data_IF_745127513375
#
_entry.id   IF_745127513375
#
_cell.length_a   1.000
_cell.length_b   1.000
_cell.length_c   1.000
_cell.angle_alpha   90.00
_cell.angle_beta   90.00
_cell.angle_gamma   90.00
#
_symmetry.space_group_name_H-M   'P 1'
#
loop_
_entity.id
_entity.type
_entity.pdbx_description
1 polymer ?
#
# COMPACT_ATOMS: atom_id res chain seq x y z
N UNK A 1 16.80 -9.04 -6.63
CA UNK A 1 16.11 -9.73 -5.61
C UNK A 1 14.94 -9.99 -5.86
N UNK A 2 13.64 -11.20 -5.66
CA UNK A 2 13.07 -11.23 -5.33
C UNK A 2 12.78 -11.77 -4.05
N UNK A 3 11.34 -12.10 -3.83
CA UNK A 3 10.76 -12.50 -2.39
C UNK A 3 11.47 -13.55 -1.65
N UNK A 4 11.80 -13.88 -0.41
CA UNK A 4 12.70 -14.76 -0.22
C UNK A 4 11.59 -15.99 0.27
N UNK A 5 10.57 -14.92 0.70
CA UNK A 5 9.46 -16.23 0.45
C UNK A 5 7.88 -16.27 0.31
N UNK A 6 7.70 -16.30 -0.73
CA UNK A 6 6.69 -15.91 -1.19
C UNK A 6 5.33 -16.23 -0.79
N UNK A 7 5.47 -17.67 -0.02
CA UNK A 7 3.99 -17.97 0.22
C UNK A 7 3.75 -17.29 1.90
N UNK A 8 4.84 -16.81 2.32
CA UNK A 8 4.44 -16.21 3.54
C UNK A 8 3.34 -14.51 3.45
N UNK A 9 4.05 -13.94 2.44
CA UNK A 9 3.79 -12.98 1.83
C UNK A 9 2.21 -13.40 1.07
N UNK A 10 1.77 -13.83 0.12
CA UNK A 10 0.55 -14.89 -0.11
C UNK A 10 -0.57 -14.84 1.14
N UNK A 11 0.21 -15.65 2.22
CA UNK A 11 -0.43 -15.91 3.48
C UNK A 11 -1.21 -14.40 4.06
N UNK A 12 -0.38 -13.48 4.28
CA UNK A 12 -0.88 -12.23 4.79
C UNK A 12 -1.16 -11.30 4.02
N UNK A 13 -1.62 -11.88 2.77
CA UNK A 13 -2.07 -10.97 1.57
C UNK A 13 -3.55 -11.49 1.58
N UNK A 14 -3.38 -13.28 2.14
CA UNK A 14 -5.03 -13.51 2.07
C UNK A 14 -5.70 -13.19 3.72
N UNK A 15 -5.09 -12.98 4.28
CA UNK A 15 -5.23 -12.62 6.05
C UNK A 15 -5.80 -10.87 5.84
N UNK A 16 -5.27 -10.29 5.26
CA UNK A 16 -6.04 -9.26 5.26
C UNK A 16 -7.01 -8.75 4.42
N UNK A 17 -7.18 -9.82 3.43
CA UNK A 17 -8.15 -9.54 2.32
C UNK A 17 -9.66 -9.95 3.74
N UNK A 18 -9.20 -11.20 4.18
CA UNK A 18 -10.68 -12.06 4.55
C UNK A 18 -11.06 -10.67 6.20
N UNK A 19 -9.81 -9.99 6.51
CA UNK A 19 -10.34 -8.55 7.56
C UNK A 19 -11.08 -7.78 6.77
N UNK A 20 -10.96 -7.43 5.70
CA UNK A 20 -11.33 -6.31 4.56
C UNK A 20 -12.79 -6.44 4.27
N UNK A 21 -12.74 -7.94 4.11
CA UNK A 21 -14.25 -8.33 3.80
C UNK A 21 -14.96 -8.42 4.92
N UNK A 22 -14.66 -8.92 6.41
CA UNK A 22 -15.40 -8.75 7.75
C UNK A 22 -15.63 -7.61 7.61
N UNK A 23 -14.86 -6.40 7.79
CA UNK A 23 -14.76 -4.97 8.04
C UNK A 23 -15.90 -4.48 7.30
N UNK A 24 -16.16 -4.94 5.86
CA UNK A 24 -16.92 -4.59 5.09
C UNK A 24 -18.93 -5.11 5.28
N UNK A 25 -18.53 -5.80 5.61
CA UNK A 25 -19.85 -6.56 5.99
C UNK A 25 -20.37 -5.91 7.11
N UNK A 26 -19.47 -6.01 8.27
CA UNK A 26 -20.07 -5.12 9.32
C UNK A 26 -20.05 -3.79 9.51
N UNK A 27 -19.91 -3.20 8.60
CA UNK A 27 -19.73 -1.76 8.80
C UNK A 27 -20.82 -1.25 7.78
N UNK A 28 -20.70 -2.08 6.36
CA UNK A 28 -21.58 -1.64 5.22
C UNK A 28 -22.96 -2.92 4.32
N UNK A 29 -23.21 -3.09 5.92
CA UNK A 29 -24.17 -4.48 5.16
C UNK A 29 -25.56 -4.43 4.14
N UNK A 30 -25.50 -3.11 4.25
CA UNK A 30 -26.47 -2.39 3.10
C UNK A 30 -25.95 -2.49 1.74
N UNK A 31 -24.61 -2.51 1.75
CA UNK A 31 -24.24 -2.56 0.28
C UNK A 31 -22.94 -3.76 -0.19
N UNK A 32 -24.01 -5.20 -0.36
CA UNK A 32 -23.75 -6.45 -0.59
C UNK A 32 -22.61 -5.68 -2.04
N UNK A 33 -21.34 -6.34 -1.82
CA UNK A 33 -20.34 -6.32 -3.50
C UNK A 33 -19.12 -4.75 -2.85
N UNK A 34 -19.17 -3.76 -2.25
CA UNK A 34 -18.62 -3.34 -2.05
C UNK A 34 -16.94 -3.62 -1.38
N UNK A 35 -16.94 -4.83 -0.70
CA UNK A 35 -15.28 -6.02 -1.18
C UNK A 35 -15.12 -5.81 -2.37
N UNK A 36 -15.64 -6.04 -3.03
CA UNK A 36 -15.35 -6.59 -4.71
C UNK A 36 -15.30 -5.26 -5.27
N UNK A 37 -15.95 -4.28 -5.39
CA UNK A 37 -15.33 -2.90 -5.66
C UNK A 37 -14.09 -2.57 -5.27
N UNK A 38 -13.82 -2.98 -3.90
CA UNK A 38 -12.63 -2.10 -3.85
C UNK A 38 -11.28 -2.90 -4.11
N UNK A 39 -11.50 -4.55 -4.13
CA UNK A 39 -10.18 -5.28 -4.74
C UNK A 39 -10.08 -4.78 -6.24
N UNK A 40 -11.54 -4.45 -7.14
CA UNK A 40 -11.11 -3.66 -8.69
C UNK A 40 -10.39 -2.32 -8.46
N UNK A 41 -10.21 -1.99 -7.13
CA UNK A 41 -9.35 -0.51 -7.41
C UNK A 41 -7.86 -1.00 -7.82
N UNK A 42 -7.16 -2.29 -7.26
CA UNK A 42 -6.13 -2.52 -7.21
C UNK A 42 -5.29 -2.75 -8.57
N UNK A 43 -6.14 -3.06 -9.05
CA UNK A 43 -5.26 -2.83 -10.86
C UNK A 43 -4.80 -1.79 -11.15
N UNK A 44 -5.91 -0.91 -10.90
CA UNK A 44 -5.96 0.40 -11.65
C UNK A 44 -4.84 1.30 -10.54
N UNK A 45 -4.34 1.03 -8.91
CA UNK A 45 -3.31 1.67 -8.66
C UNK A 45 -2.00 0.92 -9.04
N UNK A 46 -2.20 -0.35 -9.26
CA UNK A 46 -0.70 -0.94 -10.33
C UNK A 46 -0.50 -0.08 -11.44
N UNK A 47 -1.30 0.54 -12.01
CA UNK A 47 -0.72 1.60 -13.57
C UNK A 47 -0.44 2.65 -13.60
N UNK A 48 -0.66 3.06 -11.90
CA UNK A 48 0.27 4.12 -11.31
C UNK A 48 1.39 4.05 -11.43
N UNK A 49 1.94 5.02 -12.70
CA UNK A 49 3.67 5.11 -12.95
C UNK A 49 4.40 5.81 -11.99
N UNK A 50 5.77 5.20 -11.42
CA UNK A 50 6.34 5.05 -10.44
C UNK A 50 7.35 6.39 -10.95
N UNK A 51 7.70 6.53 -11.83
CA UNK A 51 8.05 7.60 -12.71
C UNK A 51 7.20 8.98 -12.42
N UNK A 52 6.10 9.01 -12.79
CA UNK A 52 5.33 9.58 -12.76
C UNK A 52 5.19 10.59 -11.24
N UNK A 53 4.89 9.30 -10.20
CA UNK A 53 4.97 9.94 -8.54
C UNK A 53 6.33 10.38 -8.47
N UNK A 54 7.52 10.23 -9.19
CA UNK A 54 9.16 10.61 -8.91
C UNK A 54 9.13 11.73 -9.42
N UNK A 55 8.56 12.47 -10.13
CA UNK A 55 8.32 13.34 -11.13
C UNK A 55 7.56 14.66 -10.12
N UNK A 56 6.69 13.82 -9.93
CA UNK A 56 5.22 15.27 -9.37
C UNK A 56 5.99 15.25 -7.93
N UNK A 57 6.37 14.47 -7.00
CA UNK A 57 6.48 14.63 -5.86
C UNK A 57 7.79 14.51 -5.05
N UNK A 58 9.04 13.33 -5.29
CA UNK A 58 10.01 13.22 -5.05
C UNK A 58 11.52 14.13 -5.51
N UNK A 59 11.61 14.54 -6.70
CA UNK A 59 12.62 14.96 -7.51
C UNK A 59 12.93 16.75 -7.15
N UNK A 60 11.89 17.57 -6.22
CA UNK A 60 12.75 18.53 -5.69
C UNK A 60 13.16 18.21 -4.46
N UNK A 61 12.74 16.78 -3.33
CA UNK A 61 12.94 16.47 -1.89
C UNK A 61 14.60 16.01 -2.35
N UNK A 62 14.56 15.06 -3.55
CA UNK A 62 15.52 13.79 -3.65
C UNK A 62 16.63 14.12 -4.65
N UNK A 63 16.16 15.08 -5.82
CA UNK A 63 17.22 15.23 -6.94
C UNK A 63 17.37 14.10 -7.95
N UNK A 64 17.81 13.47 -8.01
CA UNK A 64 18.16 12.30 -9.17
C UNK A 64 18.38 10.72 -8.29
N UNK A 65 18.60 10.72 -6.95
CA UNK A 65 18.33 9.87 -6.35
C UNK A 65 17.19 8.59 -6.22
N UNK A 66 17.28 7.56 -7.36
CA UNK A 66 15.85 6.93 -7.26
C UNK A 66 15.11 6.51 -5.69
N UNK A 67 13.59 6.22 -6.24
CA UNK A 67 13.02 6.30 -4.87
C UNK A 67 13.35 5.12 -4.17
N UNK A 68 13.65 4.42 -4.80
CA UNK A 68 13.84 2.74 -3.87
C UNK A 68 15.00 2.72 -2.94
N UNK A 69 15.95 3.53 -3.75
CA UNK A 69 17.09 3.79 -2.77
C UNK A 69 16.69 4.34 -1.45
N UNK A 70 15.56 5.18 -1.67
CA UNK A 70 15.48 6.08 -0.25
C UNK A 70 14.20 5.11 0.71
N UNK A 71 13.45 4.36 0.16
CA UNK A 71 12.46 3.55 0.51
C UNK A 71 13.78 2.45 1.01
N UNK A 72 14.56 1.81 0.89
CA UNK A 72 15.27 1.03 1.22
C UNK A 72 16.24 1.67 2.86
N UNK A 73 16.73 3.08 2.36
CA UNK A 73 17.23 3.52 3.06
C UNK A 73 16.17 4.14 5.25
N UNK A 74 15.00 4.07 4.85
CA UNK A 74 14.29 4.96 5.12
C UNK A 74 13.66 3.49 6.15
N UNK A 75 13.67 2.20 5.66
CA UNK A 75 13.61 1.19 6.22
C UNK A 75 14.70 0.77 7.37
N UNK A 76 16.05 0.80 6.76
CA UNK A 76 17.37 0.54 7.22
C UNK A 76 17.24 1.25 8.93
N UNK A 77 16.97 2.71 8.27
CA UNK A 77 17.25 3.61 9.32
C UNK A 77 16.35 3.52 10.85
N UNK A 78 15.71 2.40 11.43
CA UNK A 78 15.28 2.23 11.89
C UNK A 78 14.09 3.41 12.75
N UNK A 79 14.45 4.44 12.27
CA UNK A 79 13.15 5.45 12.78
C UNK A 79 11.75 4.43 12.58
N UNK A 80 11.02 4.71 13.63
CA UNK A 80 9.59 4.03 13.80
C UNK A 80 8.98 5.10 12.77
N UNK A 81 8.43 4.23 11.48
CA UNK A 81 7.79 4.51 10.71
C UNK A 81 6.28 5.23 11.13
N UNK A 82 6.24 6.41 12.06
CA UNK A 82 4.80 6.42 12.80
C UNK A 82 4.22 7.75 11.07
N UNK A 83 3.57 6.21 11.11
CA UNK A 83 2.33 7.10 10.21
C UNK A 83 1.42 8.34 10.54
N UNK A 84 1.36 9.11 9.57
CA UNK A 84 0.65 10.62 10.13
C UNK A 84 -1.01 10.03 10.05
N UNK A 85 -1.13 9.29 10.69
CA UNK A 85 -2.50 8.62 11.22
C UNK A 85 -3.15 9.78 11.85
N UNK A 86 -4.28 10.92 11.04
CA UNK A 86 -5.19 11.67 11.10
C UNK A 86 -6.33 11.09 11.66
N UNK A 87 -6.73 10.67 12.52
CA UNK A 87 -8.15 9.97 12.68
C UNK A 87 -8.82 10.84 12.16
N UNK A 88 -9.73 10.63 10.87
CA UNK A 88 -11.08 11.09 10.63
C UNK A 88 -12.11 11.57 11.61
N UNK A 89 -12.17 12.79 11.59
CA UNK A 89 -12.83 12.89 13.02
C UNK A 89 -14.60 13.11 12.08
#
# INVERSE_FOLDING_TARGET
>A
MGLSDPGQVESVQEQSQCALEEYERGCHPARPGRFGRLLLRLPALRRVSAAAIEQLFFVHLVGKTPIETLIRDMLLSGAAFCWPYVPMQ
#
